data_IF_532045407692
#
_entry.id   IF_532045407692
#
_cell.length_a   1.000
_cell.length_b   1.000
_cell.length_c   1.000
_cell.angle_alpha   90.00
_cell.angle_beta   90.00
_cell.angle_gamma   90.00
#
_symmetry.space_group_name_H-M   'P 1'
#
loop_
_entity.id
_entity.type
_entity.pdbx_description
1 polymer ?
#
# COMPACT_ATOMS: atom_id res chain seq x y z
N UNK A 1 14.27 -0.49 11.59
CA UNK A 1 14.97 -1.62 10.84
C UNK A 1 15.74 -1.20 9.36
N UNK A 2 16.48 -1.85 8.78
CA UNK A 2 16.89 -1.06 7.09
C UNK A 2 15.79 -1.81 6.63
N UNK A 3 14.85 -2.18 6.55
CA UNK A 3 14.07 -3.18 5.43
C UNK A 3 12.83 -2.04 5.67
N UNK A 4 12.48 -1.31 6.74
CA UNK A 4 11.18 -0.20 7.17
C UNK A 4 11.69 1.12 6.85
N UNK A 5 13.06 1.24 7.11
CA UNK A 5 13.48 2.29 5.79
C UNK A 5 13.96 2.53 4.31
N UNK A 6 14.35 1.27 4.15
CA UNK A 6 14.32 1.03 2.53
C UNK A 6 13.09 1.17 1.89
N UNK A 7 11.80 0.42 2.40
CA UNK A 7 10.44 0.13 1.70
C UNK A 7 10.00 1.63 2.11
N UNK A 8 10.14 2.81 3.13
CA UNK A 8 10.09 4.13 3.40
C UNK A 8 10.64 4.90 2.24
N UNK A 9 11.80 5.09 2.01
CA UNK A 9 12.54 5.42 1.19
C UNK A 9 11.92 5.14 -0.20
N UNK A 10 11.68 4.05 -0.50
CA UNK A 10 10.97 3.43 -2.07
C UNK A 10 9.57 4.35 -2.39
N UNK A 11 8.50 3.95 -1.58
CA UNK A 11 6.90 3.94 -1.56
C UNK A 11 6.38 5.26 -1.07
N UNK A 12 6.69 5.50 0.01
CA UNK A 12 6.39 7.39 0.80
C UNK A 12 6.14 8.34 -0.24
N UNK A 13 4.44 8.42 0.00
CA UNK A 13 3.98 9.37 -1.08
C UNK A 13 4.42 10.88 -0.25
N UNK A 14 4.64 11.15 1.42
CA UNK A 14 4.54 12.09 2.25
C UNK A 14 6.46 12.49 2.09
N UNK A 15 7.23 11.79 1.83
CA UNK A 15 8.59 11.79 1.55
C UNK A 15 8.88 12.39 0.15
N UNK A 16 9.51 13.80 -0.21
CA UNK A 16 10.22 14.21 -1.09
C UNK A 16 10.92 13.59 -1.76
N UNK A 17 11.74 12.83 -0.72
CA UNK A 17 13.27 12.35 -1.63
C UNK A 17 12.72 10.91 -2.29
N UNK A 18 11.36 10.09 -1.79
CA UNK A 18 11.68 8.93 -1.42
C UNK A 18 11.64 8.50 -3.52
N UNK A 19 11.77 7.13 -3.37
CA UNK A 19 11.50 7.44 -5.41
C UNK A 19 10.33 7.02 -5.98
N UNK A 20 9.26 6.63 -5.10
CA UNK A 20 7.78 6.96 -5.62
C UNK A 20 6.94 8.77 -5.78
N UNK A 21 8.09 9.59 -4.96
CA UNK A 21 7.60 10.63 -4.92
C UNK A 21 8.35 11.33 -6.07
N UNK A 22 9.44 11.21 -6.25
CA UNK A 22 10.30 11.39 -7.54
C UNK A 22 9.72 11.18 -8.89
N UNK A 23 8.95 9.54 -8.98
CA UNK A 23 8.31 8.81 -10.05
C UNK A 23 7.38 9.83 -9.98
N UNK A 24 6.82 10.64 -9.61
CA UNK A 24 5.15 10.90 -9.63
C UNK A 24 5.39 12.34 -9.70
N UNK A 25 6.72 13.34 -9.63
CA UNK A 25 7.30 14.56 -9.96
C UNK A 25 8.36 14.65 -11.79
N UNK A 26 8.12 13.10 -12.53
CA UNK A 26 8.86 12.80 -13.04
C UNK A 26 10.40 13.18 -13.22
N UNK A 27 11.17 13.01 -12.01
CA UNK A 27 12.21 13.39 -12.05
C UNK A 27 13.06 12.27 -12.11
N UNK A 28 12.44 10.92 -12.18
CA UNK A 28 13.19 10.08 -12.97
C UNK A 28 12.22 8.94 -13.15
N UNK A 29 12.38 7.81 -14.16
CA UNK A 29 11.57 6.83 -14.34
C UNK A 29 11.86 5.25 -14.06
N UNK A 30 13.33 5.23 -13.13
CA UNK A 30 13.74 4.24 -13.12
C UNK A 30 12.86 3.65 -11.53
N UNK A 31 13.10 2.20 -11.66
CA UNK A 31 11.82 1.76 -10.40
C UNK A 31 12.80 0.47 -10.11
N UNK A 32 12.54 0.71 -8.73
CA UNK A 32 13.40 -0.49 -7.99
C UNK A 32 12.20 -2.23 -7.31
N UNK A 33 12.57 -2.96 -7.11
CA UNK A 33 11.85 -3.83 -6.57
C UNK A 33 10.05 -3.60 -5.65
N UNK A 34 10.27 -2.63 -4.98
CA UNK A 34 8.89 -2.56 -4.28
C UNK A 34 8.15 -1.60 -5.05
N UNK A 35 8.67 -0.77 -6.22
CA UNK A 35 7.77 -0.37 -6.64
C UNK A 35 6.99 -0.87 -7.77
N UNK A 36 8.08 -2.17 -8.38
CA UNK A 36 7.65 -2.92 -9.96
C UNK A 36 6.89 -4.07 -8.95
N UNK A 37 6.87 -4.38 -7.73
CA UNK A 37 6.18 -5.33 -7.19
C UNK A 37 4.70 -4.67 -7.02
N UNK A 38 4.94 -3.51 -6.49
CA UNK A 38 3.35 -3.11 -5.68
C UNK A 38 2.73 -2.55 -6.89
N UNK A 39 3.74 -2.53 -8.34
CA UNK A 39 2.63 -1.75 -9.41
C UNK A 39 2.18 -3.17 -10.31
N UNK A 40 2.61 -4.49 -10.00
CA UNK A 40 1.87 -5.42 -10.59
C UNK A 40 1.25 -6.31 -9.88
N UNK A 41 0.97 -5.97 -8.42
CA UNK A 41 -0.32 -6.36 -7.29
C UNK A 41 -1.33 -5.97 -7.40
N UNK A 42 -1.34 -4.02 -7.58
CA UNK A 42 -1.84 -3.38 -8.00
C UNK A 42 -3.24 -3.85 -9.08
N UNK A 43 -2.16 -3.88 -10.16
CA UNK A 43 -3.11 -4.37 -11.68
C UNK A 43 -3.47 -5.59 -11.56
N UNK A 44 -3.42 -6.32 -10.77
CA UNK A 44 -3.71 -7.55 -10.56
C UNK A 44 -5.22 -7.09 -9.75
N UNK A 45 -5.05 -6.80 -9.28
CA UNK A 45 -6.19 -6.42 -7.48
C UNK A 45 -7.17 -5.42 -8.67
N UNK A 46 -6.56 -4.37 -9.90
CA UNK A 46 -7.65 -3.64 -10.43
C UNK A 46 -8.33 -4.55 -11.34
N UNK A 47 -7.44 -6.09 -12.00
CA UNK A 47 -8.13 -6.68 -13.13
C UNK A 47 -8.91 -7.30 -12.48
N UNK A 48 -8.79 -8.19 -10.77
CA UNK A 48 -9.97 -8.80 -10.51
C UNK A 48 -11.19 -7.94 -9.99
N UNK A 49 -10.86 -6.55 -9.85
CA UNK A 49 -12.32 -5.88 -9.06
C UNK A 49 -12.89 -5.27 -10.73
N UNK A 50 -12.58 -5.54 -11.97
CA UNK A 50 -13.09 -4.69 -12.68
C UNK A 50 -12.71 -3.56 -13.07
N UNK A 51 -11.37 -3.12 -12.47
CA UNK A 51 -10.89 -1.64 -12.64
C UNK A 51 -11.60 -0.61 -11.13
N UNK A 52 -11.88 -1.39 -10.73
CA UNK A 52 -12.84 -0.28 -8.95
C UNK A 52 -11.43 -0.20 -8.20
N UNK A 53 -10.57 -0.89 -8.51
CA UNK A 53 -9.41 -0.46 -7.31
C UNK A 53 -7.73 0.15 -8.42
N UNK A 54 -7.39 1.13 -8.65
CA UNK A 54 -6.83 1.65 -8.80
C UNK A 54 -5.93 2.71 -8.40
N UNK A 55 -4.40 2.08 -8.33
CA UNK A 55 -2.72 3.20 -7.85
C UNK A 55 -3.10 4.86 -8.45
N UNK A 56 -3.48 5.07 -9.56
CA UNK A 56 -3.50 6.12 -10.42
C UNK A 56 -3.93 7.03 -9.88
N UNK A 57 -5.12 6.86 -8.93
CA UNK A 57 -5.94 8.29 -7.92
C UNK A 57 -5.42 9.25 -7.09
N UNK A 58 -4.62 9.64 -7.13
CA UNK A 58 -3.54 10.26 -6.31
C UNK A 58 -4.05 11.60 -6.27
N UNK A 59 -4.02 11.75 -7.51
CA UNK A 59 -4.86 13.44 -7.91
C UNK A 59 -5.94 13.43 -7.58
N UNK A 60 -6.56 12.44 -7.80
CA UNK A 60 -8.03 13.16 -6.79
C UNK A 60 -8.16 12.63 -5.39
N UNK A 61 -7.35 11.92 -4.55
CA UNK A 61 -6.64 11.83 -3.52
C UNK A 61 -6.39 13.60 -2.58
N UNK A 62 -5.85 14.13 -3.39
CA UNK A 62 -4.95 15.50 -3.02
C UNK A 62 -6.18 16.61 -3.54
N UNK A 63 -6.87 16.27 -4.68
CA UNK A 63 -8.51 17.16 -4.87
C UNK A 63 -9.30 17.42 -3.73
N UNK A 64 -9.59 16.61 -3.18
CA UNK A 64 -10.37 16.27 -2.17
C UNK A 64 -9.77 16.12 -0.76
N UNK A 65 -8.39 16.86 -0.22
CA UNK A 65 -7.76 17.35 0.31
C UNK A 65 -7.06 15.95 1.52
N UNK A 66 -7.21 15.04 0.81
CA UNK A 66 -6.18 13.95 1.51
C UNK A 66 -5.22 13.83 1.48
N UNK A 67 -3.80 13.20 1.89
CA UNK A 67 -2.25 12.71 1.76
C UNK A 67 -1.63 14.26 1.62
N UNK A 68 -2.29 15.07 3.00
CA UNK A 68 -1.89 16.38 3.41
C UNK A 68 -2.08 17.78 2.32
N UNK A 69 -2.86 17.27 1.54
CA UNK A 69 -3.39 18.93 0.91
C UNK A 69 -4.73 19.33 1.38
N UNK A 70 -5.01 20.37 0.76
CA UNK A 70 -5.88 21.34 1.26
C UNK A 70 -7.04 21.16 0.03
N UNK A 71 -8.17 20.35 0.15
CA UNK A 71 -9.79 20.38 -0.01
C UNK A 71 -9.46 21.22 -1.14
N UNK A 72 -9.91 21.31 -2.48
CA UNK A 72 -10.30 22.11 -3.48
C UNK A 72 -12.08 22.66 -3.15
N UNK A 73 -12.37 23.46 -3.43
CA UNK A 73 -13.46 23.74 -2.93
C UNK A 73 -14.42 22.96 -3.94
N UNK A 74 -14.39 23.42 -5.49
CA UNK A 74 -15.01 22.43 -6.60
C UNK A 74 -13.96 21.51 -7.39
N UNK A 75 -13.27 20.93 -7.04
CA UNK A 75 -12.05 19.70 -7.82
C UNK A 75 -13.39 19.84 -9.11
N UNK A 76 -12.40 19.87 -10.70
CA UNK A 76 -12.70 19.18 -11.49
C UNK A 76 -12.23 18.11 -12.21
N UNK A 77 -13.68 16.98 -11.19
CA UNK A 77 -13.27 15.84 -11.46
C UNK A 77 -13.02 15.01 -13.23
N UNK A 78 -13.70 15.46 -14.03
CA UNK A 78 -13.41 15.16 -15.34
C UNK A 78 -12.10 15.42 -15.84
N UNK A 79 -11.52 16.28 -15.57
CA UNK A 79 -10.22 17.12 -15.71
C UNK A 79 -9.04 15.95 -15.16
N UNK A 80 -9.15 15.50 -14.02
CA UNK A 80 -8.44 14.99 -13.18
C UNK A 80 -8.48 13.61 -14.15
N UNK A 81 -9.89 12.93 -14.31
CA UNK A 81 -9.66 11.85 -15.23
C UNK A 81 -9.28 11.45 -16.14
N UNK A 82 -8.81 12.88 -16.85
CA UNK A 82 -8.37 12.33 -17.60
C UNK A 82 -7.17 11.97 -17.64
N UNK A 83 -6.33 12.09 -16.80
CA UNK A 83 -4.97 10.78 -16.69
C UNK A 83 -4.94 10.24 -15.34
N UNK A 84 -6.20 9.72 -14.62
CA UNK A 84 -5.99 8.62 -14.23
C UNK A 84 -6.72 7.27 -14.80
N UNK A 85 -5.88 6.41 -14.61
CA UNK A 85 -6.09 5.26 -14.95
C UNK A 85 -5.32 4.44 -14.89
N UNK A 86 -5.11 2.88 -15.09
CA UNK A 86 -3.63 2.18 -14.68
C UNK A 86 -3.28 1.93 -15.84
N UNK A 87 -4.39 1.36 -17.11
CA UNK A 87 -3.87 1.44 -18.48
C UNK A 87 -2.89 2.69 -18.92
N UNK A 88 -2.75 3.77 -18.45
CA UNK A 88 -1.91 4.79 -18.47
C UNK A 88 -0.53 4.93 -18.03
N UNK A 89 0.09 3.78 -17.33
CA UNK A 89 0.72 3.56 -16.73
C UNK A 89 1.52 1.77 -16.46
N UNK A 90 2.93 1.81 -16.86
CA UNK A 90 3.42 0.40 -17.03
C UNK A 90 4.87 0.17 -17.28
N UNK A 91 5.56 -0.81 -16.76
CA UNK A 91 6.79 -0.87 -16.78
C UNK A 91 7.22 -1.83 -17.53
N UNK A 92 8.46 -0.43 -18.29
CA UNK A 92 9.34 -1.56 -19.61
C UNK A 92 10.65 -1.21 -18.79
N UNK A 93 11.74 -2.49 -18.86
CA UNK A 93 13.00 -2.62 -19.00
C UNK A 93 13.12 -2.09 -17.89
N UNK A 94 12.52 -2.34 -16.12
CA UNK A 94 13.13 -1.66 -15.03
C UNK A 94 12.42 0.42 -15.20
N UNK A 95 11.70 0.52 -16.22
CA UNK A 95 11.53 2.24 -16.12
C UNK A 95 10.27 2.43 -16.32
N UNK A 96 9.11 3.33 -15.07
CA UNK A 96 7.97 3.64 -15.51
C UNK A 96 7.75 4.34 -16.70
N UNK A 97 6.52 3.71 -16.73
CA UNK A 97 6.36 4.43 -18.39
C UNK A 97 5.08 4.90 -18.00
N UNK A 98 4.83 6.26 -18.55
CA UNK A 98 3.33 6.93 -18.16
C UNK A 98 3.06 7.30 -19.10
N UNK A 99 1.75 7.35 -20.17
CA UNK A 99 0.99 7.51 -21.09
C UNK A 99 0.85 9.08 -21.05
N UNK A 100 0.63 10.14 -19.86
CA UNK A 100 0.24 11.18 -19.66
C UNK A 100 1.32 11.36 -18.40
N UNK A 101 2.02 12.70 -18.73
CA UNK A 101 3.28 13.26 -17.49
C UNK A 101 2.26 13.31 -15.83
N UNK A 102 1.18 13.53 -16.03
CA UNK A 102 0.00 13.62 -15.06
C UNK A 102 -0.15 12.64 -14.44
N UNK A 103 -0.18 11.60 -14.96
CA UNK A 103 -0.18 10.78 -14.19
C UNK A 103 0.47 10.16 -12.74
N UNK A 104 0.31 10.10 -11.42
CA UNK A 104 0.25 9.88 -10.35
C UNK A 104 0.08 9.01 -9.64
N UNK A 105 1.17 8.19 -8.72
CA UNK A 105 0.61 6.58 -8.30
C UNK A 105 0.55 7.27 -6.86
N UNK A 106 -0.24 6.22 -5.59
CA UNK A 106 -0.46 5.98 -4.61
C UNK A 106 -0.42 4.60 -4.07
N UNK A 107 0.51 4.40 -3.70
CA UNK A 107 0.88 2.63 -2.83
C UNK A 107 0.10 2.61 -1.57
N UNK A 108 -0.06 4.08 -1.35
CA UNK A 108 -0.69 3.61 0.77
C UNK A 108 -1.62 2.95 0.35
N UNK A 109 -2.69 2.03 -0.10
CA UNK A 109 -3.67 1.25 0.39
C UNK A 109 -3.06 -0.36 0.14
N UNK A 110 -1.74 -0.37 0.18
CA UNK A 110 -0.95 -1.60 -0.27
C UNK A 110 0.37 -1.68 0.12
N UNK A 111 1.24 -0.60 0.40
CA UNK A 111 2.91 -0.80 0.91
C UNK A 111 2.82 -1.14 2.42
N UNK A 112 1.67 -0.68 3.37
CA UNK A 112 1.98 -1.08 4.62
C UNK A 112 1.92 -2.97 4.99
N UNK A 113 0.77 -3.52 3.96
CA UNK A 113 0.73 -4.79 4.03
C UNK A 113 1.74 -5.65 3.31
N UNK A 114 2.20 -5.28 2.21
CA UNK A 114 3.72 -5.47 1.56
C UNK A 114 4.60 -5.31 3.15
N UNK A 115 5.04 -4.21 3.43
CA UNK A 115 5.59 -3.88 4.49
C UNK A 115 6.15 -5.07 5.49
N UNK A 116 5.09 -5.27 6.13
CA UNK A 116 4.56 -6.36 6.75
C UNK A 116 4.92 -7.90 6.55
N UNK A 117 4.42 -8.36 4.83
CA UNK A 117 4.83 -9.67 4.42
C UNK A 117 6.47 -9.37 4.17
N UNK A 118 7.20 -8.35 4.11
CA UNK A 118 8.67 -8.47 4.05
C UNK A 118 9.14 -8.99 5.27
N UNK A 119 8.58 -8.19 6.34
CA UNK A 119 8.78 -8.42 7.84
C UNK A 119 8.62 -9.82 8.41
N UNK A 120 7.56 -10.41 8.29
CA UNK A 120 7.60 -11.98 8.08
C UNK A 120 8.53 -12.45 7.37
N UNK A 121 8.72 -12.07 6.13
CA UNK A 121 9.92 -13.44 5.58
C UNK A 121 11.05 -12.70 6.15
N UNK A 122 11.28 -11.83 6.35
CA UNK A 122 12.54 -11.47 7.24
C UNK A 122 12.88 -12.53 8.64
N UNK A 123 11.66 -12.24 9.68
CA UNK A 123 11.68 -13.20 10.57
C UNK A 123 11.67 -14.63 10.41
N UNK A 124 11.14 -15.02 9.30
CA UNK A 124 10.97 -16.32 8.95
C UNK A 124 12.39 -17.27 8.15
N UNK A 125 13.00 -15.87 7.92
CA UNK A 125 14.30 -16.57 7.71
C UNK A 125 15.49 -16.56 8.74
N UNK A 126 15.30 -15.97 10.03
CA UNK A 126 16.08 -16.22 11.14
C UNK A 126 15.58 -17.55 11.86
N UNK A 127 14.65 -18.43 11.20
CA UNK A 127 14.16 -19.70 12.15
C UNK A 127 13.03 -19.46 12.85
N UNK A 128 12.36 -18.15 12.65
CA UNK A 128 11.24 -18.04 13.85
C UNK A 128 10.10 -18.28 13.42
N UNK A 129 9.40 -19.57 13.75
CA UNK A 129 7.71 -20.25 13.55
C UNK A 129 6.61 -19.88 13.99
N UNK A 130 7.04 -19.24 15.10
CA UNK A 130 5.45 -18.42 15.84
C UNK A 130 6.05 -16.87 15.95
N UNK A 131 5.44 -16.08 15.20
CA UNK A 131 5.40 -14.73 15.44
C UNK A 131 4.16 -13.90 15.28
N UNK A 132 4.18 -12.38 15.30
CA UNK A 132 2.99 -11.49 15.12
C UNK A 132 3.83 -10.24 14.42
N UNK A 133 3.47 -10.06 13.03
CA UNK A 133 3.76 -8.46 13.08
C UNK A 133 3.28 -7.78 12.20
N UNK A 134 2.96 -6.31 13.25
CA UNK A 134 2.31 -4.99 12.89
C UNK A 134 3.00 -4.03 12.71
N UNK A 135 2.14 -3.66 11.36
CA UNK A 135 2.58 -1.99 10.96
C UNK A 135 1.15 -1.03 11.35
N UNK A 136 0.82 -0.63 11.97
CA UNK A 136 -0.50 0.04 12.39
C UNK A 136 -1.33 -0.35 12.05
N UNK A 137 -1.84 -1.97 12.41
CA UNK A 137 -3.12 -2.23 12.34
C UNK A 137 -3.32 -3.26 11.11
N UNK A 138 -2.06 -3.05 10.13
CA UNK A 138 -1.81 -3.99 9.12
C UNK A 138 -0.96 -5.46 9.60
N UNK A 139 -1.93 -6.79 9.91
CA UNK A 139 -1.13 -7.71 10.62
C UNK A 139 -0.86 -9.05 9.93
N UNK A 140 0.34 -9.39 10.16
CA UNK A 140 0.65 -10.67 9.62
C UNK A 140 1.13 -12.02 10.65
N UNK A 141 0.36 -13.04 11.37
CA UNK A 141 0.99 -14.01 12.44
C UNK A 141 0.88 -15.01 11.62
N UNK A 142 1.74 -15.96 12.14
CA UNK A 142 2.14 -17.47 12.00
C UNK A 142 2.44 -18.26 13.75
N UNK A 143 2.12 -19.52 13.18
CA UNK A 143 2.04 -20.69 14.64
C UNK A 143 1.29 -20.27 15.56
N UNK A 144 1.64 -19.79 17.29
CA UNK A 144 1.25 -20.13 18.09
C UNK A 144 1.76 -19.21 19.14
N UNK A 145 0.79 -18.53 20.13
CA UNK A 145 1.04 -17.33 21.23
C UNK A 145 2.29 -17.54 22.13
N UNK A 146 3.01 -17.17 22.74
CA UNK A 146 3.35 -17.82 24.04
C UNK A 146 3.00 -18.83 25.00
N UNK A 147 1.72 -19.27 25.53
CA UNK A 147 1.02 -19.85 25.90
C UNK A 147 0.49 -21.29 25.02
N UNK A 148 1.11 -21.49 23.80
CA UNK A 148 1.06 -22.27 22.85
C UNK A 148 -0.96 -21.89 22.38
N UNK A 149 -1.50 -21.25 22.42
CA UNK A 149 -2.53 -20.79 21.65
C UNK A 149 -2.27 -19.93 20.27
N UNK A 150 -3.19 -20.28 19.46
CA UNK A 150 -3.71 -19.24 18.15
C UNK A 150 -3.69 -18.23 18.44
N UNK A 151 -3.19 -17.17 17.44
CA UNK A 151 -2.96 -15.87 17.96
C UNK A 151 -4.55 -15.61 17.81
N UNK A 152 -4.71 -13.62 18.40
CA UNK A 152 -6.58 -13.37 17.88
C UNK A 152 -5.76 -11.95 17.74
N UNK A 153 -6.69 -11.42 16.98
CA UNK A 153 -6.54 -10.35 16.35
C UNK A 153 -7.52 -9.48 16.35
N UNK A 154 -7.91 -8.49 17.14
CA UNK A 154 -8.89 -7.70 17.63
C UNK A 154 -9.06 -7.13 16.16
N UNK A 155 -10.77 -6.94 15.31
CA UNK A 155 -10.69 -5.81 14.84
C UNK A 155 -11.27 -4.63 15.32
N UNK A 156 -11.70 -3.84 15.08
CA UNK A 156 -12.48 -2.73 15.53
C UNK A 156 -13.31 -2.40 14.88
N UNK A 157 -14.61 -1.95 15.49
CA UNK A 157 -15.47 -2.03 14.37
C UNK A 157 -16.12 -0.41 14.00
N UNK A 158 -16.09 0.50 13.32
CA UNK A 158 -16.31 1.95 13.12
C UNK A 158 -17.35 2.47 13.31
N UNK A 159 -18.16 1.76 14.64
CA UNK A 159 -18.66 2.77 14.99
C UNK A 159 -18.80 2.35 16.47
N UNK A 160 -18.70 3.58 17.66
CA UNK A 160 -18.27 3.72 19.30
C UNK A 160 -17.47 4.30 19.97
N UNK A 161 -16.15 3.88 19.18
CA UNK A 161 -14.98 4.17 20.10
C UNK A 161 -14.30 3.66 21.25
N UNK A 162 -15.45 1.84 20.80
CA UNK A 162 -15.47 1.22 22.42
C UNK A 162 -14.77 0.19 21.74
N UNK A 163 -13.87 -0.35 22.48
CA UNK A 163 -13.46 -2.03 22.36
C UNK A 163 -14.34 -2.84 23.15
N UNK A 164 -15.51 -2.48 23.01
CA UNK A 164 -16.43 -3.73 23.61
C UNK A 164 -16.91 -5.04 22.68
N UNK A 165 -16.55 -6.27 23.18
CA UNK A 165 -17.32 -7.30 22.84
C UNK A 165 -16.97 -7.92 21.35
N UNK A 166 -15.62 -7.42 21.10
CA UNK A 166 -15.68 -8.32 19.34
C UNK A 166 -14.47 -9.34 19.28
N UNK A 167 -13.89 -9.97 20.11
CA UNK A 167 -13.03 -10.63 19.74
C UNK A 167 -13.35 -11.62 18.40
N UNK A 168 -12.83 -11.38 17.44
CA UNK A 168 -13.06 -12.61 15.99
C UNK A 168 -12.41 -13.12 15.99
N UNK A 169 -12.20 -14.56 15.64
CA UNK A 169 -11.56 -15.73 15.51
C UNK A 169 -11.56 -15.28 13.92
N UNK A 170 -10.44 -14.82 13.53
CA UNK A 170 -9.69 -14.76 12.05
C UNK A 170 -9.35 -16.14 11.73
N UNK A 171 -10.39 -17.18 11.70
CA UNK A 171 -10.35 -18.24 10.70
C UNK A 171 -9.22 -17.81 9.71
N UNK A 172 -8.04 -18.65 9.27
CA UNK A 172 -7.21 -19.03 8.25
C UNK A 172 -8.05 -18.55 7.06
N UNK A 173 -7.63 -17.76 6.43
CA UNK A 173 -7.79 -17.03 5.28
C UNK A 173 -6.07 -17.30 4.77
N UNK A 174 -6.08 -18.67 4.47
CA UNK A 174 -4.53 -19.12 3.66
C UNK A 174 -4.63 -19.14 2.29
N UNK A 175 -3.81 -17.86 1.68
CA UNK A 175 -3.57 -17.82 0.59
C UNK A 175 -2.06 -18.77 0.07
#
# INVERSE_FOLDING_TARGET
>A
MALDREAKASMSIFDPASLLSRLNRNQTDSVDRHIAFNLRLADSISSLSDGRYDVTVKPLVEAWGFAGKEAQENPNVDSILAFVGRQKVRIENGRLIKDDPRVQLDFNSIAKGYTVDLLAQLVESFGARNYIVDIGGEVRCKGVNRQGNPWRIGIETPFDGNMSNGVYLQRRIGM
#
